data_IF_524710801518
#
_entry.id   IF_524710801518
#
_cell.length_a   1.000
_cell.length_b   1.000
_cell.length_c   1.000
_cell.angle_alpha   90.00
_cell.angle_beta   90.00
_cell.angle_gamma   90.00
#
_symmetry.space_group_name_H-M   'P 1'
#
loop_
_entity.id
_entity.type
_entity.pdbx_description
1 polymer ?
#
# COMPACT_ATOMS: atom_id res chain seq x y z
N UNK A 1 10.93 2.90 0.38
CA UNK A 1 10.80 4.65 0.91
C UNK A 1 9.52 4.42 1.98
N UNK A 2 8.65 3.48 2.03
CA UNK A 2 7.46 3.01 3.41
C UNK A 2 8.20 2.17 4.54
N UNK A 3 9.39 1.24 3.79
CA UNK A 3 10.14 0.58 4.71
C UNK A 3 10.84 1.68 5.50
N UNK A 4 11.05 2.84 4.79
CA UNK A 4 12.10 3.79 6.04
C UNK A 4 11.64 5.13 6.22
N UNK A 5 10.35 5.35 5.84
CA UNK A 5 9.71 6.34 6.58
C UNK A 5 8.16 6.47 6.94
N UNK A 6 7.61 7.31 7.69
CA UNK A 6 6.54 7.35 7.91
C UNK A 6 6.12 8.44 6.88
N UNK A 7 4.62 7.59 6.44
CA UNK A 7 3.91 8.46 6.00
C UNK A 7 2.99 8.65 6.34
N UNK A 8 2.36 10.14 6.80
CA UNK A 8 1.51 11.27 7.67
C UNK A 8 0.51 11.67 7.26
N UNK A 9 -0.88 11.27 6.99
CA UNK A 9 -2.01 12.24 6.68
C UNK A 9 -2.67 12.95 7.70
N UNK A 10 -2.86 13.75 7.89
CA UNK A 10 -3.46 14.67 9.01
C UNK A 10 -3.13 14.18 10.29
N UNK A 11 -3.95 13.55 11.44
CA UNK A 11 -3.16 13.01 12.51
C UNK A 11 -2.79 11.48 12.38
N UNK A 12 -2.80 10.58 11.24
CA UNK A 12 -3.18 9.62 11.28
C UNK A 12 -1.30 9.35 10.44
N UNK A 13 -0.44 8.39 11.13
CA UNK A 13 0.68 7.89 10.60
C UNK A 13 0.82 6.30 9.89
N UNK A 14 1.50 6.29 9.09
CA UNK A 14 1.89 4.57 8.72
C UNK A 14 2.90 3.91 9.56
N UNK A 15 3.47 3.22 9.91
CA UNK A 15 4.13 2.60 10.20
C UNK A 15 4.73 1.18 9.90
N UNK A 16 5.91 1.40 9.36
CA UNK A 16 6.11 -0.40 8.57
C UNK A 16 6.54 -1.76 9.55
N UNK A 17 6.65 -1.43 11.07
CA UNK A 17 6.82 -2.21 11.85
C UNK A 17 6.27 -3.06 12.19
N UNK A 18 4.66 -2.29 11.87
CA UNK A 18 3.41 -3.41 12.18
C UNK A 18 3.45 -4.45 11.33
N UNK A 19 3.83 -4.47 10.02
CA UNK A 19 4.10 -5.28 9.03
C UNK A 19 5.27 -6.12 9.30
N UNK A 20 5.89 -5.73 10.17
CA UNK A 20 7.20 -6.66 10.28
C UNK A 20 6.65 -7.39 11.77
N UNK A 21 6.05 -6.89 12.94
CA UNK A 21 5.23 -7.68 13.90
C UNK A 21 4.38 -8.55 13.21
N UNK A 22 3.61 -8.27 12.42
CA UNK A 22 2.57 -9.20 11.95
C UNK A 22 3.65 -10.36 11.14
N UNK A 23 4.28 -10.08 10.56
CA UNK A 23 5.68 -11.00 9.19
C UNK A 23 6.20 -12.39 10.71
N UNK A 24 6.65 -11.54 11.66
CA UNK A 24 7.01 -12.24 12.51
C UNK A 24 6.33 -13.30 13.37
N UNK A 25 5.16 -13.27 13.40
CA UNK A 25 3.65 -13.51 14.22
C UNK A 25 3.57 -15.00 13.22
N UNK A 26 3.31 -14.30 12.01
CA UNK A 26 2.60 -15.56 10.76
C UNK A 26 3.34 -16.40 10.48
N UNK A 27 4.74 -16.03 9.99
CA UNK A 27 5.91 -16.77 10.12
C UNK A 27 5.77 -17.82 10.59
N UNK A 28 5.80 -18.00 11.70
CA UNK A 28 5.55 -19.10 12.90
C UNK A 28 4.83 -20.16 12.59
N UNK A 29 3.57 -19.71 11.86
CA UNK A 29 2.03 -20.31 12.08
C UNK A 29 2.19 -21.52 10.68
N UNK A 30 1.75 -22.96 11.35
CA UNK A 30 1.59 -23.79 10.35
C UNK A 30 0.71 -23.37 9.24
N UNK A 31 -0.21 -22.66 8.79
CA UNK A 31 -1.49 -22.17 8.35
C UNK A 31 -1.13 -20.62 8.57
N UNK A 32 -0.20 -20.10 7.43
CA UNK A 32 -0.26 -18.46 7.34
C UNK A 32 -1.38 -17.80 6.65
N UNK A 33 -1.58 -16.43 7.12
CA UNK A 33 -2.82 -15.60 6.78
C UNK A 33 -1.88 -15.14 5.23
N UNK A 34 -0.59 -14.46 5.65
CA UNK A 34 -0.04 -13.97 4.23
C UNK A 34 1.38 -15.06 3.91
N UNK A 35 1.39 -16.40 3.39
CA UNK A 35 2.02 -17.01 3.10
C UNK A 35 3.03 -16.69 2.07
N UNK A 36 2.90 -15.56 1.58
CA UNK A 36 3.54 -14.88 0.17
C UNK A 36 4.65 -13.83 0.55
N UNK A 37 4.68 -13.76 2.04
CA UNK A 37 5.28 -12.34 2.27
C UNK A 37 6.28 -13.77 3.00
N UNK A 38 7.51 -13.02 2.92
CA UNK A 38 9.31 -13.59 3.40
C UNK A 38 10.06 -12.47 4.04
N UNK A 39 10.90 -13.04 4.56
CA UNK A 39 12.16 -12.20 5.26
C UNK A 39 12.53 -10.79 3.90
N UNK A 40 13.07 -11.53 2.89
CA UNK A 40 13.16 -10.66 1.59
C UNK A 40 11.77 -9.29 1.20
N UNK A 41 10.78 -9.62 1.78
CA UNK A 41 9.81 -8.27 1.57
C UNK A 41 10.28 -7.40 3.16
N UNK A 42 10.30 -7.71 4.15
CA UNK A 42 10.38 -7.22 5.38
C UNK A 42 11.90 -6.23 5.12
N UNK A 43 12.52 -6.93 5.26
CA UNK A 43 14.43 -6.49 4.98
C UNK A 43 14.86 -6.81 3.66
N UNK A 44 14.59 -5.52 2.43
CA UNK A 44 15.23 -6.37 1.33
C UNK A 44 16.79 -5.83 1.33
N UNK A 45 17.55 -6.61 0.22
CA UNK A 45 18.27 -6.86 0.07
C UNK A 45 18.87 -5.57 -1.44
N UNK A 46 19.93 -5.02 -2.16
CA UNK A 46 19.75 -3.66 -2.80
C UNK A 46 19.20 -4.66 -3.86
N UNK A 47 19.57 -5.79 -4.71
CA UNK A 47 18.87 -6.53 -6.04
C UNK A 47 17.15 -6.34 -5.20
N UNK A 48 16.89 -6.86 -4.46
CA UNK A 48 15.53 -7.01 -3.76
C UNK A 48 14.76 -5.92 -4.10
N UNK A 49 15.26 -4.68 -3.55
CA UNK A 49 14.80 -2.86 -3.84
C UNK A 49 14.50 -3.27 -5.34
N UNK A 50 14.87 -3.67 -6.41
CA UNK A 50 14.38 -3.54 -7.74
C UNK A 50 13.35 -4.31 -8.43
N UNK A 51 12.98 -5.55 -7.53
CA UNK A 51 11.88 -6.64 -7.63
C UNK A 51 10.49 -6.13 -7.04
N UNK A 52 10.12 -5.28 -8.48
CA UNK A 52 8.47 -5.22 -7.84
C UNK A 52 7.87 -6.01 -7.82
N UNK A 53 7.96 -7.08 -8.11
CA UNK A 53 7.40 -8.42 -7.20
C UNK A 53 6.98 -8.19 -6.17
N UNK A 54 7.97 -7.91 -5.24
CA UNK A 54 7.91 -7.64 -3.66
C UNK A 54 7.80 -6.67 -3.19
N UNK A 55 7.16 -5.80 -3.71
CA UNK A 55 6.55 -4.72 -3.36
C UNK A 55 5.62 -4.74 -3.70
N UNK A 56 4.76 -5.51 -4.91
CA UNK A 56 3.36 -5.61 -5.44
C UNK A 56 2.74 -6.67 -3.94
N UNK A 57 3.74 -7.45 -3.88
CA UNK A 57 3.11 -8.78 -2.29
C UNK A 57 3.22 -7.79 -0.75
N UNK A 58 4.10 -6.85 -0.87
CA UNK A 58 3.95 -6.19 0.48
C UNK A 58 2.33 -5.55 0.87
N UNK A 59 1.76 -4.54 -0.57
CA UNK A 59 1.25 -4.20 -0.76
C UNK A 59 -0.16 -4.98 -1.41
N UNK A 60 -0.61 -5.87 -0.91
CA UNK A 60 -1.79 -7.36 -1.36
C UNK A 60 -2.34 -7.01 -0.38
N UNK A 61 -3.94 -7.06 -0.95
CA UNK A 61 -4.98 -7.21 -0.11
C UNK A 61 -5.10 -8.36 0.73
N UNK A 62 -4.26 -9.71 0.95
CA UNK A 62 -4.20 -10.35 1.37
C UNK A 62 -3.51 -10.19 2.53
N UNK A 63 -2.24 -9.23 2.24
CA UNK A 63 -1.51 -8.50 3.63
C UNK A 63 -2.44 -7.65 4.36
N UNK A 64 -3.08 -7.02 3.88
CA UNK A 64 -3.90 -5.90 4.60
C UNK A 64 -5.26 -6.96 5.49
N UNK A 65 -5.66 -7.57 4.95
CA UNK A 65 -6.46 -8.67 5.80
C UNK A 65 -6.03 -9.14 6.36
N UNK A 66 -5.10 -10.04 6.45
CA UNK A 66 -3.95 -11.09 7.60
C UNK A 66 -4.03 -9.77 8.16
N UNK A 67 -3.43 -8.55 7.86
CA UNK A 67 -3.14 -7.52 9.47
C UNK A 67 -4.36 -7.22 10.14
N UNK A 68 -5.12 -7.14 9.17
CA UNK A 68 -6.79 -6.88 9.86
C UNK A 68 -7.56 -7.82 10.64
N UNK A 69 -6.28 -9.24 10.39
CA UNK A 69 -6.86 -10.32 11.75
C UNK A 69 -6.67 -10.42 12.36
N UNK A 70 -5.61 -9.88 13.16
CA UNK A 70 -4.29 -9.76 13.47
C UNK A 70 -4.85 -8.66 14.69
N UNK A 71 -5.02 -7.52 14.16
CA UNK A 71 -5.90 -6.23 14.89
C UNK A 71 -6.96 -6.58 15.84
N UNK A 72 -8.11 -7.78 14.84
CA UNK A 72 -9.14 -7.92 15.56
C UNK A 72 -8.79 -9.47 16.74
N UNK A 73 -7.50 -9.92 16.36
CA UNK A 73 -7.22 -10.92 17.71
C UNK A 73 -6.16 -10.00 18.65
N UNK A 74 -6.31 -8.80 18.66
CA UNK A 74 -5.57 -7.60 19.77
C UNK A 74 -4.09 -7.99 19.55
N UNK A 75 -3.05 -8.88 18.17
CA UNK A 75 -2.03 -9.02 18.23
C UNK A 75 -1.29 -7.89 17.38
N UNK A 76 -2.29 -7.23 16.97
CA UNK A 76 -1.87 -5.55 16.48
C UNK A 76 -2.19 -4.71 17.20
N UNK A 77 -1.66 -3.60 17.35
CA UNK A 77 -2.26 -2.51 18.12
C UNK A 77 -3.27 -1.47 17.33
N UNK A 78 -4.16 -0.99 18.00
CA UNK A 78 -5.40 0.21 16.97
C UNK A 78 -3.98 0.86 16.29
N UNK A 79 -3.13 1.45 16.46
CA UNK A 79 -2.81 2.29 15.68
C UNK A 79 -2.47 1.59 14.12
N UNK A 80 -2.24 0.23 13.92
CA UNK A 80 -2.08 -0.76 12.53
C UNK A 80 -2.73 -0.71 11.96
N UNK A 81 -3.67 0.06 12.10
CA UNK A 81 -5.27 0.22 11.12
C UNK A 81 -5.11 1.48 9.79
N UNK A 82 -4.12 2.50 10.54
CA UNK A 82 -4.13 3.18 8.94
C UNK A 82 -3.12 2.77 8.13
N UNK A 83 -1.70 1.71 8.69
CA UNK A 83 -1.03 1.12 7.89
C UNK A 83 -1.95 0.33 6.94
N UNK A 84 -2.76 -0.90 7.62
CA UNK A 84 -3.14 -1.20 6.98
C UNK A 84 -4.33 -0.99 5.97
N UNK A 85 -5.07 -0.17 6.09
CA UNK A 85 -5.94 0.73 5.43
C UNK A 85 -4.95 1.31 4.33
N UNK A 86 -3.70 1.67 4.60
CA UNK A 86 -2.82 2.18 3.39
C UNK A 86 -2.45 1.10 2.27
N UNK A 87 -2.58 0.07 2.59
CA UNK A 87 -1.84 -1.35 2.37
C UNK A 87 -2.61 -1.46 1.24
N UNK A 88 -4.09 -1.74 1.55
CA UNK A 88 -5.50 -1.89 0.89
C UNK A 88 -5.60 -1.05 -0.03
N UNK A 89 -5.25 0.23 0.26
CA UNK A 89 -5.61 1.59 -0.93
C UNK A 89 -4.40 1.72 -1.80
N UNK A 90 -3.22 1.03 -1.47
CA UNK A 90 -2.40 0.64 -2.92
C UNK A 90 -2.40 -0.21 -3.73
N UNK A 91 -3.24 -1.25 -2.54
CA UNK A 91 -3.17 -2.72 -4.23
C UNK A 91 -4.31 -2.21 -4.72
N UNK A 92 -5.46 -1.23 -4.76
CA UNK A 92 -6.45 -1.53 -5.79
C UNK A 92 -5.66 0.07 -6.53
N UNK A 93 -5.52 0.80 -6.03
CA UNK A 93 -4.43 1.60 -7.00
C UNK A 93 -3.76 1.05 -7.56
N UNK A 94 -2.70 0.40 -7.51
CA UNK A 94 -2.00 -0.79 -8.37
C UNK A 94 -2.22 -1.25 -9.53
N UNK A 95 -4.11 -1.98 -8.94
CA UNK A 95 -4.82 -3.10 -9.71
C UNK A 95 -5.18 -2.07 -10.92
N UNK A 96 -6.00 -1.03 -10.25
CA UNK A 96 -6.85 -0.17 -11.56
C UNK A 96 -5.89 0.07 -12.67
N UNK A 97 -4.16 0.19 -12.47
CA UNK A 97 -3.36 0.67 -13.11
C UNK A 97 -2.45 -0.37 -14.05
N UNK A 98 -2.62 -1.61 -13.24
CA UNK A 98 -2.12 -2.58 -13.74
C UNK A 98 -3.28 -3.91 -13.74
N UNK A 99 -4.53 -3.53 -14.95
CA UNK A 99 -5.72 -3.96 -15.02
C UNK A 99 -5.45 -4.88 -16.33
N UNK A 100 -6.66 -5.45 -16.46
CA UNK A 100 -6.44 -6.84 -17.56
C UNK A 100 -7.77 -6.95 -18.22
N UNK A 101 -7.82 -7.72 -19.42
CA UNK A 101 -9.25 -8.30 -19.61
C UNK A 101 -9.28 -9.97 -19.03
N UNK A 102 -8.14 -10.30 -18.06
CA UNK A 102 -8.09 -11.45 -17.70
C UNK A 102 -9.41 -12.12 -17.00
N UNK A 103 -10.17 -12.77 -16.24
CA UNK A 103 -11.49 -12.80 -15.55
C UNK A 103 -10.96 -12.68 -14.17
N UNK A 104 -11.03 -12.17 -13.26
CA UNK A 104 -10.75 -12.18 -11.94
C UNK A 104 -11.95 -11.70 -10.94
N UNK A 105 -11.56 -11.78 -9.37
CA UNK A 105 -13.06 -11.71 -8.96
C UNK A 105 -12.64 -10.14 -7.79
N UNK A 106 -11.15 -9.67 -8.59
CA UNK A 106 -11.05 -8.21 -7.93
C UNK A 106 -11.33 -7.22 -8.73
N UNK A 107 -12.38 -6.67 -8.38
CA UNK A 107 -13.40 -5.79 -9.51
C UNK A 107 -12.63 -4.40 -9.93
N UNK A 108 -11.07 -4.01 -9.06
CA UNK A 108 -10.34 -2.78 -9.53
C UNK A 108 -9.20 -3.39 -10.53
N UNK A 109 -9.07 -4.91 -10.82
CA UNK A 109 -8.22 -5.02 -11.43
C UNK A 109 -8.92 -5.53 -12.82
N UNK A 110 -10.13 -5.25 -12.93
CA UNK A 110 -10.95 -4.93 -14.65
C UNK A 110 -10.09 -4.18 -14.98
N UNK A 111 -10.25 -3.83 -16.45
CA UNK A 111 -9.85 -2.77 -17.58
C UNK A 111 -10.62 -1.20 -17.18
N UNK A 112 -9.67 -0.48 -17.31
CA UNK A 112 -10.39 1.05 -16.60
C UNK A 112 -11.55 1.26 -17.65
N UNK A 113 -13.24 1.72 -17.20
CA UNK A 113 -13.76 1.85 -17.68
C UNK A 113 -14.61 3.26 -17.49
N UNK A 114 -13.52 3.84 -16.45
CA UNK A 114 -13.78 5.28 -15.47
C UNK A 114 -15.42 4.64 -14.56
N UNK A 115 -15.60 3.16 -14.09
CA UNK A 115 -17.03 3.06 -13.04
C UNK A 115 -16.93 4.24 -12.21
N UNK A 116 -17.91 4.61 -11.47
CA UNK A 116 -17.37 5.09 -10.37
C UNK A 116 -17.08 4.59 -9.03
N UNK A 117 -17.26 3.15 -8.81
CA UNK A 117 -15.53 2.71 -8.01
C UNK A 117 -14.39 2.96 -8.40
N UNK A 118 -13.89 2.84 -9.62
CA UNK A 118 -12.91 3.51 -10.21
C UNK A 118 -12.11 4.43 -9.94
N UNK A 119 -13.63 5.85 -10.38
CA UNK A 119 -13.18 7.00 -10.17
C UNK A 119 -12.97 7.60 -8.95
N UNK A 120 -14.28 6.97 -7.86
CA UNK A 120 -14.02 7.14 -6.42
C UNK A 120 -12.68 6.62 -5.78
N UNK A 121 -12.08 5.91 -6.06
CA UNK A 121 -11.09 5.50 -5.16
C UNK A 121 -9.86 5.79 -6.06
N UNK A 122 -9.56 6.39 -7.35
CA UNK A 122 -8.76 7.87 -7.51
C UNK A 122 -8.82 8.94 -7.33
N UNK A 123 -9.98 9.70 -7.08
CA UNK A 123 -10.27 10.55 -6.05
C UNK A 123 -9.96 10.69 -4.95
N UNK A 124 -10.04 9.52 -4.15
CA UNK A 124 -9.52 9.38 -2.90
C UNK A 124 -8.17 9.31 -2.37
N UNK A 125 -7.36 8.33 -3.70
CA UNK A 125 -6.10 8.34 -3.49
C UNK A 125 -5.68 9.77 -4.14
N UNK A 126 -5.83 10.55 -5.23
CA UNK A 126 -5.65 12.22 -5.25
C UNK A 126 -5.61 13.00 -4.03
N UNK A 127 -6.84 13.10 -3.25
CA UNK A 127 -6.53 13.65 -1.91
C UNK A 127 -5.82 13.11 -0.88
N UNK A 128 -5.66 11.94 -0.84
CA UNK A 128 -4.55 11.45 -0.09
C UNK A 128 -2.96 11.57 -0.28
N UNK A 129 -2.36 11.84 -1.49
CA UNK A 129 -1.56 12.18 -2.00
C UNK A 129 -0.84 13.78 -1.92
N UNK A 130 -2.45 14.54 -2.04
CA UNK A 130 -2.08 16.05 -1.86
C UNK A 130 -1.49 16.58 -0.63
N UNK A 131 -2.35 15.76 0.77
CA UNK A 131 -1.98 15.50 1.91
C UNK A 131 -0.71 14.46 2.54
N UNK A 132 -0.51 13.94 1.61
CA UNK A 132 0.70 13.14 2.28
C UNK A 132 2.16 14.15 2.42
N UNK A 133 2.31 13.67 3.82
CA UNK A 133 3.53 13.87 3.95
C UNK A 133 4.77 12.55 4.52
N UNK A 134 6.05 13.06 4.06
CA UNK A 134 6.73 11.98 4.34
C UNK A 134 7.84 12.11 5.58
N UNK A 135 7.33 11.80 6.55
CA UNK A 135 8.71 11.85 7.93
C UNK A 135 9.31 10.92 8.22
N UNK A 136 11.04 11.52 8.07
CA UNK A 136 12.06 10.27 8.50
C UNK A 136 12.05 9.71 9.74
N UNK A 137 12.49 8.76 9.98
CA UNK A 137 13.16 8.20 10.87
C UNK A 137 13.18 8.88 12.39
N UNK A 138 14.13 10.17 12.10
CA UNK A 138 14.32 10.91 12.74
C UNK A 138 13.65 11.93 12.99
N UNK A 139 12.28 12.12 12.54
CA UNK A 139 11.66 13.49 12.55
C UNK A 139 11.43 14.41 11.67
N UNK A 140 12.33 14.10 10.76
CA UNK A 140 12.51 15.10 9.88
C UNK A 140 11.19 15.23 8.54
N UNK A 141 10.76 16.23 8.64
CA UNK A 141 9.91 16.04 7.15
C UNK A 141 10.51 15.79 5.83
N UNK A 142 10.76 15.04 4.83
CA UNK A 142 11.63 14.96 3.58
C UNK A 142 10.22 15.20 2.55
N UNK A 143 8.88 15.74 2.97
CA UNK A 143 8.26 15.34 1.79
C UNK A 143 8.67 16.02 0.49
N UNK A 144 9.26 17.68 0.10
CA UNK A 144 9.67 17.82 -0.51
C UNK A 144 10.90 17.09 -1.89
N UNK A 145 11.40 15.74 -1.03
CA UNK A 145 12.51 14.96 -1.66
C UNK A 145 12.14 14.12 -2.38
N UNK A 146 10.50 13.89 -2.16
CA UNK A 146 10.05 12.63 -2.65
C UNK A 146 8.86 12.92 -4.07
N UNK A 147 9.68 13.02 -5.01
CA UNK A 147 8.88 13.26 -6.16
C UNK A 147 7.65 11.89 -6.85
N UNK A 148 7.92 10.99 -6.28
CA UNK A 148 7.01 10.07 -6.32
C UNK A 148 5.40 10.57 -6.09
N UNK A 149 5.34 11.51 -5.27
CA UNK A 149 4.11 11.82 -4.81
C UNK A 149 3.34 12.50 -5.51
N UNK A 150 4.07 13.80 -6.65
CA UNK A 150 3.61 13.95 -7.93
C UNK A 150 3.54 13.17 -8.61
N UNK A 151 4.56 12.48 -9.04
CA UNK A 151 4.12 10.94 -9.77
C UNK A 151 2.52 10.38 -10.08
N UNK A 152 2.43 10.36 -8.50
CA UNK A 152 0.71 9.38 -9.01
C UNK A 152 0.06 10.09 -9.15
N UNK A 153 0.00 11.80 -8.66
CA UNK A 153 -1.10 13.04 -8.92
C UNK A 153 -1.11 12.69 -10.42
N UNK A 154 0.05 12.74 -11.20
CA UNK A 154 -0.18 12.92 -12.47
C UNK A 154 -0.38 11.88 -13.21
N UNK A 155 -0.08 10.94 -12.88
CA UNK A 155 -0.60 9.56 -13.42
C UNK A 155 -1.96 9.54 -13.10
N UNK A 156 -2.85 9.81 -11.82
CA UNK A 156 -4.02 9.71 -11.93
C UNK A 156 -4.82 10.67 -12.46
N UNK A 157 -4.64 12.18 -12.83
CA UNK A 157 -4.78 13.16 -13.54
C UNK A 157 -4.44 12.91 -15.21
N UNK A 158 -3.84 12.57 -15.62
CA UNK A 158 -3.18 11.75 -16.94
C UNK A 158 -4.12 10.75 -17.11
N UNK A 159 -4.22 9.65 -16.50
CA UNK A 159 -5.82 8.44 -16.64
C UNK A 159 -6.91 9.13 -16.81
N UNK A 160 -7.59 9.98 -16.26
CA UNK A 160 -8.76 10.49 -16.99
C UNK A 160 -8.65 11.51 -17.59
N UNK A 161 -7.63 12.39 -17.88
CA UNK A 161 -7.43 13.19 -19.49
C UNK A 161 -7.29 12.14 -20.65
N UNK A 162 -7.01 11.27 -20.27
CA UNK A 162 -6.73 9.87 -21.28
C UNK A 162 -8.08 9.49 -21.70
N UNK A 163 -8.78 9.50 -20.85
CA UNK A 163 -10.43 8.76 -21.35
C UNK A 163 -11.54 9.76 -21.41
N UNK A 164 -11.46 10.97 -20.89
CA UNK A 164 -12.43 12.20 -21.01
C UNK A 164 -12.22 12.24 -22.28
#
# INVERSE_FOLDING_TARGET
>A
MFLKHYFKVDDQSTNSNFLADFYKNDSKLNLRLAPKLTYAHIYPGPFEKMRVKLAAQVFSESVAAGMFTYLGLEKLPLEANFTIQFISKMDKLFDIFNSSNIPNDKSYRRPFKNTELQRDHLNMMLSFFEKLRVISVNGTDVTARMNFINGWLIAINGLFMLWD
#
